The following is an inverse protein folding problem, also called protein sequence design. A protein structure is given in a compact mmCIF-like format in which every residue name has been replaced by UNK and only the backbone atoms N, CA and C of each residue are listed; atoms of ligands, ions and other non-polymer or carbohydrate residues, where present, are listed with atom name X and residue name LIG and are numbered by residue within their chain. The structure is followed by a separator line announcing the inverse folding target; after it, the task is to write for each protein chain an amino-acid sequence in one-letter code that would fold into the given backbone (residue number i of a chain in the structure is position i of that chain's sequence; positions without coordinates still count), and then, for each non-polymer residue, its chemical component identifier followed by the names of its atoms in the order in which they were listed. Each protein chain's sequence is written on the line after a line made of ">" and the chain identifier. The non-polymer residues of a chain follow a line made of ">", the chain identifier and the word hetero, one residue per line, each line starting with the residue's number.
data_IF_906277721360
#
_entry.id   IF_906277721360
#
_cell.length_a   1.000
_cell.length_b   1.000
_cell.length_c   1.000
_cell.angle_alpha   90.00
_cell.angle_beta   90.00
_cell.angle_gamma   90.00
#
_symmetry.space_group_name_H-M   'P 1'
#
loop_
_entity.id
_entity.type
_entity.pdbx_description
1 polymer ?
#
# COMPACT_ATOMS: atom_id res chain seq x y z
N UNK A 1 -2.94 -29.46 25.72
CA UNK A 1 -2.63 -27.98 26.29
C UNK A 1 -2.09 -27.02 24.79
N UNK A 2 -3.23 -26.42 24.16
CA UNK A 2 -2.80 -25.83 23.26
C UNK A 2 -2.54 -24.53 23.41
N UNK A 3 -1.10 -23.74 23.12
CA UNK A 3 -0.11 -22.41 23.38
C UNK A 3 0.18 -22.03 22.17
N UNK A 4 -1.39 -21.38 21.44
CA UNK A 4 -1.19 -20.24 20.48
C UNK A 4 0.34 -19.28 20.10
N UNK A 5 1.21 -19.85 19.34
CA UNK A 5 1.92 -18.65 18.74
C UNK A 5 1.36 -17.81 17.48
N UNK A 6 1.39 -16.64 17.84
CA UNK A 6 0.74 -15.41 16.75
C UNK A 6 1.57 -15.99 15.67
N UNK A 7 1.41 -15.78 14.51
CA UNK A 7 1.93 -15.61 13.01
C UNK A 7 1.94 -14.04 12.76
N UNK A 8 2.72 -13.77 11.62
CA UNK A 8 3.16 -12.56 11.09
C UNK A 8 3.98 -11.84 12.07
N UNK A 9 5.02 -11.71 12.51
CA UNK A 9 6.08 -10.89 12.65
C UNK A 9 6.87 -10.83 11.71
N UNK A 10 6.48 -9.16 11.06
CA UNK A 10 7.23 -8.71 9.90
C UNK A 10 8.74 -8.16 10.41
N UNK A 11 9.80 -8.73 9.96
CA UNK A 11 10.76 -7.32 10.03
C UNK A 11 10.75 -6.16 10.17
N UNK A 12 11.31 -5.57 11.74
CA UNK A 12 10.66 -4.12 12.22
C UNK A 12 11.47 -3.80 11.70
N UNK A 13 11.13 -2.14 11.62
CA UNK A 13 12.38 -1.01 10.62
C UNK A 13 13.81 -0.98 11.59
N UNK A 14 14.07 -1.99 12.67
CA UNK A 14 15.31 -2.46 13.24
C UNK A 14 16.08 -2.64 12.56
N UNK A 15 15.06 -3.99 11.28
CA UNK A 15 16.53 -4.96 11.17
C UNK A 15 16.67 -4.43 9.49
N UNK A 16 16.25 -3.20 9.15
CA UNK A 16 16.60 -2.77 7.45
C UNK A 16 17.44 -1.59 7.94
N UNK A 17 18.78 -2.31 7.80
CA UNK A 17 19.65 -0.32 7.44
C UNK A 17 18.80 0.60 7.09
N UNK A 18 19.25 2.23 7.64
CA UNK A 18 18.43 2.78 6.88
C UNK A 18 19.24 3.65 5.74
N UNK A 19 18.22 3.40 4.36
CA UNK A 19 18.77 4.05 3.20
C UNK A 19 18.21 5.25 3.44
N UNK A 20 18.84 6.58 3.57
CA UNK A 20 18.20 7.82 4.10
C UNK A 20 17.98 8.87 2.66
N UNK A 21 16.69 9.46 2.63
CA UNK A 21 15.81 10.30 1.41
C UNK A 21 16.46 11.19 2.01
N UNK A 22 17.84 12.12 0.82
CA UNK A 22 18.12 12.93 1.41
C UNK A 22 17.46 13.17 0.07
N UNK A 23 16.47 14.82 0.39
CA UNK A 23 15.93 15.96 -0.27
C UNK A 23 17.10 16.78 0.32
N UNK A 24 17.72 17.37 -0.34
CA UNK A 24 18.35 18.78 -1.00
C UNK A 24 19.02 18.41 -1.93
N UNK A 25 18.84 18.80 -3.00
CA UNK A 25 19.89 19.21 -4.58
C UNK A 25 20.32 17.95 -4.84
N UNK A 26 20.19 17.28 -5.48
CA UNK A 26 20.42 16.05 -6.43
C UNK A 26 19.26 15.26 -7.33
N UNK A 27 19.85 15.48 -8.31
CA UNK A 27 19.94 14.91 -9.52
C UNK A 27 18.56 13.81 -10.02
N UNK A 28 18.02 14.18 -10.98
CA UNK A 28 16.91 13.11 -11.72
C UNK A 28 17.52 11.88 -11.36
N UNK A 29 16.83 10.87 -10.03
CA UNK A 29 17.07 9.35 -10.36
C UNK A 29 16.33 8.88 -11.71
N UNK A 30 17.40 7.84 -12.49
CA UNK A 30 16.65 7.69 -13.86
C UNK A 30 15.96 7.47 -13.59
N UNK A 31 14.44 7.03 -14.73
CA UNK A 31 13.25 5.76 -14.67
C UNK A 31 13.85 4.38 -14.43
N UNK A 32 15.32 3.89 -14.93
CA UNK A 32 15.83 2.94 -14.88
C UNK A 32 16.16 2.38 -13.09
N UNK A 33 16.58 3.75 -12.19
CA UNK A 33 16.56 3.06 -11.00
C UNK A 33 15.66 2.22 -10.28
N UNK A 34 14.53 3.19 -10.81
CA UNK A 34 13.32 2.39 -10.24
C UNK A 34 12.38 1.23 -10.42
N UNK A 35 13.14 0.71 -11.73
CA UNK A 35 12.73 0.15 -12.18
C UNK A 35 13.69 -1.29 -11.55
N UNK A 36 14.56 -1.55 -11.75
CA UNK A 36 15.67 -2.03 -11.03
C UNK A 36 15.25 -2.50 -9.45
N UNK A 37 14.85 -1.41 -8.85
CA UNK A 37 14.40 -1.58 -7.53
C UNK A 37 13.07 -2.28 -7.28
N UNK A 38 11.94 -2.06 -8.31
CA UNK A 38 10.64 -3.06 -8.37
C UNK A 38 11.00 -3.87 -8.60
N UNK A 39 12.34 -4.76 -9.57
CA UNK A 39 12.46 -6.10 -9.76
C UNK A 39 12.94 -6.54 -8.75
N UNK A 40 13.54 -5.80 -7.91
CA UNK A 40 14.57 -6.65 -6.56
C UNK A 40 13.57 -6.34 -5.45
N UNK A 41 12.28 -5.60 -5.70
CA UNK A 41 11.91 -5.58 -4.68
C UNK A 41 10.57 -7.18 -4.42
N UNK A 42 10.32 -7.28 -6.40
CA UNK A 42 9.74 -8.28 -6.63
C UNK A 42 10.27 -9.78 -6.11
N UNK A 43 11.35 -10.10 -6.51
CA UNK A 43 12.45 -10.66 -5.94
C UNK A 43 12.32 -11.16 -4.69
N UNK A 44 12.60 -10.06 -3.96
CA UNK A 44 12.34 -10.30 -2.28
C UNK A 44 11.00 -10.92 -1.97
N UNK A 45 9.97 -10.48 -2.31
CA UNK A 45 8.76 -10.63 -1.71
C UNK A 45 8.03 -12.47 -2.13
N UNK A 46 8.59 -12.68 -3.76
CA UNK A 46 8.43 -13.97 -4.02
C UNK A 46 9.10 -15.12 -3.19
N UNK A 47 10.83 -14.80 -2.88
CA UNK A 47 11.63 -15.71 -2.76
C UNK A 47 10.91 -15.81 -1.15
N UNK A 48 10.87 -14.63 -0.06
CA UNK A 48 9.63 -14.79 1.04
C UNK A 48 9.10 -15.66 0.92
N UNK A 49 7.91 -15.63 -0.25
CA UNK A 49 6.91 -16.59 0.16
C UNK A 49 7.01 -17.57 -0.11
N UNK A 50 7.65 -18.17 -0.99
CA UNK A 50 8.15 -19.60 -1.01
C UNK A 50 9.02 -20.02 -0.53
N UNK A 51 10.40 -19.27 0.66
CA UNK A 51 10.91 -19.91 1.33
C UNK A 51 10.67 -19.15 2.59
N UNK A 52 10.78 -20.17 3.74
CA UNK A 52 10.88 -19.45 5.29
C UNK A 52 12.32 -18.91 5.08
N UNK A 53 12.53 -17.65 4.85
CA UNK A 53 13.96 -17.35 5.37
C UNK A 53 14.12 -16.52 6.98
N UNK A 54 13.07 -17.21 7.96
CA UNK A 54 13.48 -17.23 9.12
C UNK A 54 13.99 -17.89 10.47
N UNK A 55 15.29 -17.82 10.94
CA UNK A 55 16.09 -17.18 10.27
C UNK A 55 16.74 -17.54 9.09
N UNK A 56 17.48 -16.15 8.42
CA UNK A 56 18.00 -16.32 6.84
C UNK A 56 19.00 -17.35 7.49
N UNK A 57 19.36 -18.14 6.32
CA UNK A 57 20.29 -19.27 5.82
C UNK A 57 21.66 -18.37 6.17
N UNK A 58 22.69 -19.07 7.02
CA UNK A 58 24.13 -18.14 7.35
C UNK A 58 25.03 -19.02 6.50
N UNK A 59 25.19 -20.19 6.29
CA UNK A 59 25.53 -21.05 5.96
C UNK A 59 25.23 -21.36 4.87
N UNK A 60 26.24 -22.10 4.08
CA UNK A 60 26.30 -22.72 2.28
C UNK A 60 25.32 -24.24 2.51
N UNK A 61 25.72 -24.75 3.47
CA UNK A 61 24.49 -26.30 3.56
C UNK A 61 23.33 -25.81 4.11
N UNK A 62 23.02 -24.72 4.75
CA UNK A 62 21.25 -24.21 4.82
C UNK A 62 21.24 -23.47 3.72
N UNK A 63 21.66 -23.00 2.85
CA UNK A 63 20.94 -22.25 1.41
C UNK A 63 20.82 -23.55 0.54
N UNK A 64 21.77 -24.52 0.91
CA UNK A 64 21.35 -25.69 -0.62
C UNK A 64 20.47 -26.52 -0.04
N UNK A 65 20.43 -26.69 1.57
CA UNK A 65 19.35 -27.11 1.73
C UNK A 65 17.88 -26.66 1.07
N UNK A 66 17.56 -25.20 1.21
CA UNK A 66 16.85 -24.64 1.04
C UNK A 66 16.13 -24.30 -0.48
N UNK A 67 17.21 -24.49 -1.26
CA UNK A 67 17.48 -24.64 -2.77
C UNK A 67 16.30 -26.28 -3.29
N UNK A 68 16.61 -27.40 -2.14
CA UNK A 68 15.85 -28.37 -2.41
C UNK A 68 14.74 -28.55 -2.08
N UNK A 69 14.64 -27.62 -1.89
CA UNK A 69 12.90 -27.26 -1.40
C UNK A 69 11.91 -27.88 -2.58
N UNK A 70 10.82 -28.22 -2.65
CA UNK A 70 9.95 -28.76 -3.76
C UNK A 70 9.59 -26.72 -4.15
N UNK A 71 9.87 -26.27 -5.03
CA UNK A 71 9.76 -25.20 -5.63
C UNK A 71 8.13 -25.11 -6.72
N UNK A 72 7.07 -26.09 -6.29
CA UNK A 72 6.38 -26.27 -7.49
C UNK A 72 5.42 -24.83 -7.73
N UNK A 73 5.46 -24.22 -6.35
CA UNK A 73 4.41 -23.42 -6.02
C UNK A 73 5.24 -21.75 -6.60
N UNK A 74 6.57 -21.56 -7.04
CA UNK A 74 7.44 -20.42 -7.74
C UNK A 74 6.69 -19.64 -8.69
N UNK A 75 6.50 -20.78 -10.06
CA UNK A 75 6.00 -20.42 -11.39
C UNK A 75 4.75 -19.36 -10.57
N UNK A 76 3.81 -20.45 -9.96
CA UNK A 76 2.51 -19.61 -9.79
C UNK A 76 2.51 -18.61 -8.93
N UNK A 77 3.50 -18.54 -8.20
CA UNK A 77 3.34 -16.99 -6.68
C UNK A 77 4.08 -16.04 -7.60
N UNK A 78 5.21 -16.72 -8.58
CA UNK A 78 5.85 -15.17 -9.41
C UNK A 78 4.30 -14.24 -10.12
N UNK A 79 3.42 -15.59 -11.04
CA UNK A 79 3.03 -15.34 -12.34
C UNK A 79 1.65 -14.36 -11.32
N UNK A 80 0.94 -14.91 -10.18
CA UNK A 80 0.11 -14.00 -9.31
C UNK A 80 0.66 -12.49 -8.93
N UNK A 81 1.92 -12.02 -8.42
CA UNK A 81 2.67 -10.70 -7.92
C UNK A 81 2.76 -10.39 -9.13
N UNK A 82 3.21 -10.94 -10.35
CA UNK A 82 3.50 -10.50 -11.69
C UNK A 82 1.74 -9.69 -12.55
N UNK A 83 0.63 -10.99 -12.64
CA UNK A 83 -0.30 -9.99 -13.23
C UNK A 83 -0.70 -9.22 -12.14
N UNK A 84 -0.76 -9.04 -10.62
CA UNK A 84 -0.88 -7.65 -9.90
C UNK A 84 -0.43 -6.59 -10.28
N UNK A 85 1.40 -6.65 -10.42
CA UNK A 85 2.39 -5.79 -11.65
C UNK A 85 0.75 -4.80 -12.36
N UNK A 86 1.10 -5.69 -13.08
CA UNK A 86 0.50 -5.17 -14.31
C UNK A 86 -1.08 -4.78 -14.46
N UNK A 87 -1.57 -5.13 -13.82
CA UNK A 87 -2.48 -4.57 -13.22
C UNK A 87 -2.65 -3.20 -12.30
N UNK A 88 -1.79 -3.27 -11.60
CA UNK A 88 -1.42 -1.56 -11.08
C UNK A 88 -1.00 -0.77 -11.98
N UNK A 89 -0.33 -0.92 -12.74
CA UNK A 89 0.77 0.01 -13.87
C UNK A 89 -0.52 0.07 -14.91
N UNK A 90 -1.01 -0.67 -15.06
CA UNK A 90 -2.77 -0.38 -15.90
C UNK A 90 -3.66 0.37 -15.18
N UNK A 91 -4.12 0.53 -14.57
CA UNK A 91 -4.96 1.20 -13.50
C UNK A 91 -4.63 2.67 -13.45
N UNK A 92 -3.08 2.40 -12.70
CA UNK A 92 -2.35 4.12 -12.96
C UNK A 92 -1.89 4.53 -13.59
N UNK A 93 -1.86 4.18 -14.92
CA UNK A 93 -1.82 4.67 -16.29
C UNK A 93 -2.65 5.38 -16.87
N UNK A 94 -4.20 4.84 -16.54
CA UNK A 94 -5.62 5.30 -16.43
C UNK A 94 -5.47 6.59 -15.74
N UNK A 95 -5.60 6.54 -14.52
CA UNK A 95 -5.60 7.70 -13.76
C UNK A 95 -4.86 8.93 -14.14
N UNK A 96 -3.62 8.54 -14.43
CA UNK A 96 -2.88 9.77 -14.84
C UNK A 96 -3.03 10.41 -16.12
N UNK A 97 -3.95 9.59 -17.20
CA UNK A 97 -4.92 10.27 -18.52
C UNK A 97 -5.89 10.67 -18.15
N UNK A 98 -6.70 10.35 -16.80
CA UNK A 98 -7.71 11.08 -16.88
C UNK A 98 -7.13 12.03 -15.62
N UNK A 99 -6.55 12.07 -14.81
CA UNK A 99 -6.27 13.51 -13.90
C UNK A 99 -5.80 14.49 -14.90
N UNK A 100 -4.85 14.22 -16.21
CA UNK A 100 -4.58 15.45 -16.68
C UNK A 100 -5.18 15.86 -17.69
N UNK A 101 -6.61 15.71 -17.98
CA UNK A 101 -7.54 15.66 -18.95
C UNK A 101 -8.83 16.52 -17.91
N UNK A 102 -8.42 16.70 -16.71
CA UNK A 102 -9.71 17.32 -15.79
C UNK A 102 -9.78 18.58 -15.65
N UNK A 103 -11.18 19.47 -15.99
CA UNK A 103 -11.18 20.60 -15.81
C UNK A 103 -11.40 21.04 -15.06
N UNK A 104 -10.82 22.25 -14.76
CA UNK A 104 -10.29 23.09 -13.93
C UNK A 104 -11.27 23.21 -12.46
N UNK A 105 -12.38 23.64 -12.77
CA UNK A 105 -13.33 23.00 -11.32
C UNK A 105 -12.74 21.69 -10.80
N UNK A 106 -12.19 21.05 -11.17
CA UNK A 106 -12.08 19.22 -10.72
C UNK A 106 -10.52 18.92 -9.77
N UNK A 107 -9.75 20.43 -10.19
CA UNK A 107 -7.98 19.95 -9.63
C UNK A 107 -8.01 19.55 -8.53
N UNK A 108 -8.70 20.30 -7.17
CA UNK A 108 -8.19 20.04 -6.04
C UNK A 108 -8.77 18.25 -6.08
N UNK A 109 -9.89 17.72 -6.76
CA UNK A 109 -10.30 16.33 -6.18
C UNK A 109 -9.30 15.28 -6.98
N UNK A 110 -8.35 15.97 -8.29
CA UNK A 110 -7.35 15.44 -8.94
C UNK A 110 -6.22 15.56 -8.66
N UNK A 111 -5.92 16.66 -7.52
CA UNK A 111 -4.52 16.47 -6.85
C UNK A 111 -4.92 15.91 -5.69
N UNK A 112 -5.90 15.45 -4.91
CA UNK A 112 -5.83 14.77 -3.56
C UNK A 112 -5.80 13.35 -3.95
N UNK A 113 -6.34 12.98 -5.43
CA UNK A 113 -5.90 11.45 -5.91
C UNK A 113 -4.68 11.21 -6.36
N UNK A 114 -4.26 12.35 -7.04
CA UNK A 114 -2.68 12.19 -6.76
C UNK A 114 -1.59 12.10 -5.80
N UNK A 115 -2.18 12.67 -4.38
CA UNK A 115 -1.53 12.45 -3.07
C UNK A 115 -2.31 11.04 -2.63
N UNK A 116 -2.92 10.67 -3.03
CA UNK A 116 -3.46 9.41 -2.30
C UNK A 116 -2.56 8.08 -3.35
N UNK A 117 -2.75 8.04 -4.55
CA UNK A 117 -1.65 7.39 -4.69
C UNK A 117 -0.56 7.42 -4.43
N UNK A 118 0.00 8.73 -4.71
CA UNK A 118 1.58 8.59 -4.16
C UNK A 118 2.26 8.10 -2.90
N UNK A 119 0.88 7.80 -2.15
CA UNK A 119 0.89 7.02 -0.38
C UNK A 119 0.64 5.59 -0.61
N UNK A 120 0.50 5.33 -2.12
CA UNK A 120 0.22 3.75 -2.08
C UNK A 120 0.86 3.27 -3.02
N UNK A 121 1.83 4.20 -4.23
CA UNK A 121 2.50 3.50 -5.10
C UNK A 121 3.74 4.36 -5.34
N UNK A 122 4.53 3.93 -5.02
CA UNK A 122 5.76 4.86 -4.53
C UNK A 122 7.44 3.68 -4.91
N UNK A 123 8.70 4.19 -4.83
CA UNK A 123 9.60 3.53 -4.85
C UNK A 123 9.69 2.83 -3.74
N UNK A 124 9.73 1.52 -3.99
CA UNK A 124 10.31 0.43 -2.47
C UNK A 124 8.33 -0.01 -1.48
N UNK A 125 7.56 0.56 -2.47
CA UNK A 125 5.88 -0.15 -2.09
C UNK A 125 5.81 -1.48 -1.73
N UNK A 126 6.50 -2.26 -2.83
CA UNK A 126 6.25 -4.18 -2.64
C UNK A 126 6.72 -4.43 -1.44
N UNK A 127 8.13 -3.81 -1.04
CA UNK A 127 8.52 -3.98 0.40
C UNK A 127 8.29 -3.91 1.54
N UNK A 128 7.55 -2.22 1.41
CA UNK A 128 7.38 -1.94 3.10
C UNK A 128 5.31 -1.69 2.78
N UNK A 129 5.14 -1.99 1.92
CA UNK A 129 3.50 -2.57 2.19
C UNK A 129 3.33 -3.80 3.04
N UNK A 130 2.43 -4.32 3.85
CA UNK A 130 2.50 -5.64 4.62
C UNK A 130 1.86 -6.05 2.94
N UNK A 131 2.04 -7.36 3.50
CA UNK A 131 2.01 -8.76 2.06
C UNK A 131 0.72 -8.36 2.15
N UNK A 132 -0.38 -8.65 3.36
CA UNK A 132 -1.72 -8.74 2.96
C UNK A 132 -2.47 -7.97 2.48
N UNK A 133 -1.75 -6.31 2.35
CA UNK A 133 -2.41 -5.41 1.74
C UNK A 133 -2.20 -5.42 0.65
N UNK A 134 -1.43 -5.71 -0.32
CA UNK A 134 -0.70 -5.72 -1.22
C UNK A 134 -1.68 -6.33 -2.46
N UNK A 135 -2.38 -7.64 -2.32
CA UNK A 135 -4.04 -7.79 -3.05
C UNK A 135 -4.97 -6.46 -3.51
N UNK A 136 -4.89 -5.88 -2.55
CA UNK A 136 -6.05 -4.52 -2.85
C UNK A 136 -6.18 -3.66 -2.92
N UNK A 137 -4.57 -3.37 -4.04
CA UNK A 137 -4.21 -2.23 -4.05
C UNK A 137 -5.12 -1.68 -5.25
N UNK A 138 -5.02 -2.83 -6.58
CA UNK A 138 -5.46 -2.65 -7.49
C UNK A 138 -7.08 -1.89 -7.06
N UNK A 139 -8.09 -2.49 -6.24
CA UNK A 139 -9.18 -2.14 -6.01
C UNK A 139 -9.28 -0.83 -5.48
N UNK A 140 -8.02 -0.07 -4.80
CA UNK A 140 -7.98 1.11 -4.32
C UNK A 140 -7.99 2.23 -5.37
N UNK A 141 -7.00 1.87 -5.98
CA UNK A 141 -6.86 2.48 -7.33
C UNK A 141 -8.12 2.73 -8.40
N UNK A 142 -8.88 1.54 -8.17
CA UNK A 142 -10.36 1.71 -8.91
C UNK A 142 -11.46 2.00 -8.25
N UNK A 143 -11.27 2.48 -7.30
CA UNK A 143 -11.70 3.58 -6.34
C UNK A 143 -11.69 4.79 -6.61
N UNK A 144 -10.51 5.14 -7.08
CA UNK A 144 -9.93 6.51 -7.63
C UNK A 144 -10.72 7.23 -8.86
N UNK A 145 -10.65 5.81 -9.85
CA UNK A 145 -10.98 6.08 -10.68
C UNK A 145 -12.99 6.26 -10.83
N UNK A 146 -13.37 5.41 -10.35
CA UNK A 146 -14.94 6.37 -9.86
C UNK A 146 -14.80 6.85 -9.64
N UNK A 147 -14.57 7.47 -8.07
CA UNK A 147 -14.24 8.99 -7.68
C UNK A 147 -14.21 9.94 -8.63
N UNK A 148 -12.97 10.18 -9.61
CA UNK A 148 -13.04 11.06 -10.54
C UNK A 148 -14.23 11.18 -11.55
N UNK A 149 -14.54 9.66 -11.84
CA UNK A 149 -16.06 9.80 -12.56
C UNK A 149 -17.43 10.23 -12.05
N UNK A 150 -17.15 10.25 -10.60
CA UNK A 150 -18.32 10.92 -10.10
C UNK A 150 -18.50 12.14 -9.17
N UNK A 151 -16.70 12.35 -9.53
CA UNK A 151 -16.86 13.79 -9.32
C UNK A 151 -17.53 14.94 -9.55
N UNK A 152 -17.56 15.00 -11.12
CA UNK A 152 -18.05 15.88 -11.88
C UNK A 152 -19.69 15.66 -11.96
N UNK A 153 -20.40 14.18 -11.52
CA UNK A 153 -21.57 14.24 -11.97
C UNK A 153 -22.38 14.30 -10.72
N UNK A 154 -21.95 13.81 -9.33
CA UNK A 154 -22.77 14.07 -8.09
C UNK A 154 -21.61 15.31 -6.73
N UNK A 155 -21.03 16.62 -7.30
CA UNK A 155 -20.02 17.54 -6.73
C UNK A 155 -20.75 17.51 -5.26
N UNK A 156 -21.79 17.75 -4.78
CA UNK A 156 -22.30 17.93 -3.49
C UNK A 156 -21.75 16.62 -2.79
N UNK A 157 -22.04 15.73 -3.25
CA UNK A 157 -21.84 14.26 -2.85
C UNK A 157 -20.84 14.89 -2.30
N UNK A 158 -19.20 14.35 -3.43
CA UNK A 158 -18.07 14.31 -3.60
C UNK A 158 -17.69 15.18 -2.18
N UNK A 159 -18.09 16.85 -2.02
CA UNK A 159 -17.80 17.48 -1.10
C UNK A 159 -17.90 16.85 0.19
N UNK A 160 -19.22 16.23 0.46
CA UNK A 160 -19.75 15.80 1.54
C UNK A 160 -18.66 14.70 1.93
N UNK A 161 -18.31 14.14 1.05
CA UNK A 161 -17.66 12.11 1.36
C UNK A 161 -16.30 12.91 1.40
N UNK A 162 -15.76 13.88 1.21
CA UNK A 162 -14.35 14.71 1.25
C UNK A 162 -14.25 15.03 2.48
N UNK A 163 -14.75 16.24 3.41
CA UNK A 163 -14.94 16.64 4.40
C UNK A 163 -14.99 15.39 5.42
N UNK A 164 -15.60 14.21 5.71
CA UNK A 164 -15.57 13.32 6.35
C UNK A 164 -14.19 12.68 6.05
N UNK A 165 -13.73 12.49 5.16
CA UNK A 165 -12.20 12.14 5.01
C UNK A 165 -10.99 12.60 5.51
N UNK A 166 -11.41 13.94 5.37
CA UNK A 166 -10.17 15.33 5.62
C UNK A 166 -9.81 15.02 6.96
N UNK A 167 -10.67 14.95 7.75
CA UNK A 167 -9.85 14.73 9.51
C UNK A 167 -8.99 13.22 10.41
N UNK A 168 -9.75 12.55 9.30
CA UNK A 168 -9.44 11.13 9.41
C UNK A 168 -8.12 10.84 8.77
N UNK A 169 -7.76 11.64 7.27
CA UNK A 169 -6.44 11.61 6.82
C UNK A 169 -5.49 12.75 7.89
N UNK A 170 -5.88 13.71 8.23
CA UNK A 170 -4.98 14.54 8.87
C UNK A 170 -4.45 14.11 10.55
N UNK A 171 -5.20 13.56 10.80
CA UNK A 171 -4.69 12.28 11.61
C UNK A 171 -3.88 11.09 11.74
N UNK A 172 -3.41 10.65 9.90
CA UNK A 172 -2.59 9.75 9.10
C UNK A 172 -1.46 10.97 9.02
N UNK A 173 -1.69 11.70 8.42
CA UNK A 173 -0.73 13.10 8.45
C UNK A 173 0.80 13.24 9.25
N UNK A 174 -0.17 13.22 10.22
CA UNK A 174 0.22 13.90 11.84
C UNK A 174 1.08 12.75 12.63
N UNK A 175 0.74 11.35 12.06
CA UNK A 175 1.62 10.35 12.62
C UNK A 175 2.89 10.39 12.09
N UNK A 176 3.52 10.51 13.76
CA UNK A 176 5.01 10.24 13.69
C UNK A 176 6.24 8.97 13.07
N UNK A 177 6.55 9.94 11.91
CA UNK A 177 7.51 9.06 11.25
C UNK A 177 8.17 7.44 11.91
N UNK A 178 8.58 7.66 13.02
CA UNK A 178 8.82 6.59 14.11
C UNK A 178 8.06 5.05 14.23
N UNK A 179 6.83 5.95 14.40
CA UNK A 179 5.07 5.02 14.73
C UNK A 179 4.55 4.51 13.37
N UNK A 180 4.64 5.02 12.06
CA UNK A 180 4.19 4.31 10.91
C UNK A 180 3.89 3.56 10.90
N UNK A 181 5.16 2.58 10.85
CA UNK A 181 5.26 0.80 11.14
C UNK A 181 4.34 -0.13 12.28
N UNK A 182 3.96 1.27 13.39
CA UNK A 182 3.52 0.52 14.43
C UNK A 182 2.22 -0.35 13.84
N UNK A 183 1.56 -1.52 14.38
CA UNK A 183 0.52 -2.44 14.56
C UNK A 183 -0.93 -1.18 14.04
N UNK A 184 -0.97 -1.00 15.06
CA UNK A 184 -2.19 0.27 15.24
C UNK A 184 -2.46 1.61 14.02
N UNK A 185 -1.42 1.88 13.96
CA UNK A 185 -1.11 3.35 12.37
C UNK A 185 -1.47 2.29 11.05
N UNK A 186 -0.76 1.60 11.57
CA UNK A 186 -0.90 0.20 10.25
C UNK A 186 -2.42 0.32 9.98
N UNK A 187 -3.12 -0.28 10.96
CA UNK A 187 -5.03 -0.78 10.67
C UNK A 187 -5.30 -0.03 10.65
N UNK A 188 -5.23 1.26 10.80
CA UNK A 188 -5.86 2.42 11.08
C UNK A 188 -5.87 3.44 9.41
N UNK A 189 -4.37 3.16 8.71
CA UNK A 189 -4.05 3.49 7.48
C UNK A 189 -4.86 2.73 6.12
N UNK A 190 -4.83 1.41 6.98
CA UNK A 190 -5.65 0.61 6.00
C UNK A 190 -7.14 0.55 5.96
N UNK A 191 -7.99 0.85 6.98
CA UNK A 191 -9.23 1.33 7.58
C UNK A 191 -9.68 2.31 6.90
N UNK A 192 -8.69 3.23 6.90
CA UNK A 192 -8.78 4.50 6.12
C UNK A 192 -8.83 4.53 4.65
N UNK A 193 -8.38 3.52 3.62
CA UNK A 193 -8.41 2.77 2.30
C UNK A 193 -9.87 2.38 1.99
N UNK A 194 -9.64 1.01 3.26
CA UNK A 194 -11.52 0.59 2.95
C UNK A 194 -12.67 1.88 3.04
N UNK A 195 -12.53 2.83 4.24
CA UNK A 195 -13.78 3.65 4.29
C UNK A 195 -13.52 4.83 2.85
N UNK A 196 -12.29 4.89 2.28
CA UNK A 196 -12.41 5.34 0.93
C UNK A 196 -13.45 4.60 -0.07
N UNK A 197 -13.02 3.43 -0.20
CA UNK A 197 -13.98 2.34 -0.96
C UNK A 197 -15.19 2.22 -0.83
N UNK A 198 -15.89 2.25 0.12
CA UNK A 198 -17.15 2.42 0.81
C UNK A 198 -18.05 4.02 0.80
N UNK A 199 -17.02 4.73 0.62
CA UNK A 199 -17.91 5.50 0.19
C UNK A 199 -17.69 5.97 -0.77
N UNK A 200 -16.66 6.17 -1.89
CA UNK A 200 -16.71 6.86 -3.20
C UNK A 200 -17.20 5.45 -4.07
N UNK A 201 -16.89 4.56 -4.12
CA UNK A 201 -16.51 3.38 -5.15
C UNK A 201 -17.59 1.94 -4.51
N UNK A 202 -18.88 2.53 -3.78
CA UNK A 202 -19.58 1.08 -3.13
C UNK A 202 -19.74 -0.17 -4.08
N UNK A 203 -20.18 -0.26 -5.44
CA UNK A 203 -19.65 -1.70 -6.54
C UNK A 203 -18.65 -2.50 -6.38
N UNK A 204 -17.41 -1.82 -5.74
CA UNK A 204 -16.48 -2.44 -5.42
C UNK A 204 -16.24 -3.59 -4.40
N UNK A 205 -17.17 -3.32 -3.63
CA UNK A 205 -17.05 -3.91 -1.99
C UNK A 205 -16.23 -3.44 -1.27
N UNK A 206 -16.05 -3.85 0.06
CA UNK A 206 -15.08 -3.47 1.36
C UNK A 206 -14.53 -4.78 1.15
N UNK A 207 -13.03 -5.19 1.95
CA UNK A 207 -12.78 -6.36 2.43
C UNK A 207 -13.13 -6.32 3.59
N UNK A 208 -13.62 -5.79 4.20
CA UNK A 208 -14.17 -5.36 5.76
C UNK A 208 -15.02 -4.43 5.78
N UNK A 209 -16.24 -4.43 7.12
CA UNK A 209 -16.80 -3.49 7.64
C UNK A 209 -15.97 -2.42 7.93
N UNK A 210 -16.19 -1.32 7.43
CA UNK A 210 -15.34 -0.32 7.62
C UNK A 210 -16.96 0.91 8.02
N UNK A 211 -16.68 1.19 9.23
CA UNK A 211 -17.34 3.43 9.34
C UNK A 211 -16.29 3.98 9.99
N UNK A 212 -16.35 5.40 10.17
CA UNK A 212 -16.10 6.93 10.51
C UNK A 212 -16.29 6.08 11.74
N UNK A 213 -16.80 5.74 12.59
CA UNK A 213 -16.52 5.44 14.22
C UNK A 213 -15.64 4.20 14.23
N UNK A 214 -15.40 3.27 13.40
CA UNK A 214 -14.29 2.36 13.32
C UNK A 214 -12.86 3.00 13.53
N UNK A 215 -12.71 3.84 12.56
CA UNK A 215 -11.76 4.76 12.66
C UNK A 215 -11.61 6.15 13.68
N UNK A 216 -12.73 5.72 13.90
CA UNK A 216 -12.40 7.04 15.17
C UNK A 216 -12.18 5.40 16.94
N UNK A 217 -12.69 5.08 16.81
CA UNK A 217 -12.17 3.96 17.81
C UNK A 217 -10.44 3.60 17.66
N UNK A 218 -10.16 3.05 16.51
CA UNK A 218 -9.14 2.77 16.41
C UNK A 218 -7.94 3.72 17.02
N UNK A 219 -8.21 5.31 16.32
CA UNK A 219 -7.62 6.46 16.55
C UNK A 219 -7.32 6.67 18.35
N UNK A 220 -8.62 6.24 19.28
CA UNK A 220 -8.00 5.92 20.49
C UNK A 220 -7.03 5.03 21.48
N UNK A 221 -6.68 4.83 20.33
CA UNK A 221 -5.67 3.59 20.65
C UNK A 221 -4.12 4.01 20.05
N UNK A 222 -4.12 4.99 19.19
CA UNK A 222 -2.71 5.28 18.76
C UNK A 222 -1.47 5.55 19.59
N UNK A 223 -0.35 4.89 19.24
CA UNK A 223 0.54 5.85 20.12
C UNK A 223 1.17 7.10 19.81
N UNK A 224 1.57 7.73 20.67
CA UNK A 224 1.42 9.30 20.44
C UNK A 224 3.03 9.71 20.41
N UNK A 225 3.97 8.61 21.13
CA UNK A 225 5.19 8.83 21.64
C UNK A 225 5.82 7.45 21.51
#
# INVERSE_FOLDING_TARGET
>A
QLRKRRPGILPTRHDLQPFTLITAQGKARSESGNAHQLVNDLIQLILGEVYDLNPPPRTEAAFQALLKQPTEDLKEISQRWLNLLEELTKIRGELARQTAKLPIHLLDTGQQIQRQLSDLIYPGFLSQTPRYWLPHLPRYLKAMQIRLERADLEPKKERQQRTVIAPLQQRWNDCPAHLRDHPDWVEYRWTLEELRVALFAQPLKTHRTVSVEKLEQLARKLPRE
#
